data_IF_798830091282
#
_entry.id   IF_798830091282
#
_cell.length_a   1.000
_cell.length_b   1.000
_cell.length_c   1.000
_cell.angle_alpha   90.00
_cell.angle_beta   90.00
_cell.angle_gamma   90.00
#
_symmetry.space_group_name_H-M   'P 1'
#
loop_
_entity.id
_entity.type
_entity.pdbx_description
1 polymer ?
#
# COMPACT_ATOMS: atom_id res chain seq x y z
N UNK A 1 -20.34 -10.28 -2.52
CA UNK A 1 -20.12 -9.47 -4.16
C UNK A 1 -19.01 -10.13 -3.66
N UNK A 2 -17.94 -10.20 -5.20
CA UNK A 2 -17.13 -10.96 -5.89
C UNK A 2 -15.90 -10.16 -4.96
N UNK A 3 -14.79 -11.05 -4.13
CA UNK A 3 -13.58 -9.76 -3.40
C UNK A 3 -12.35 -10.64 -3.93
N UNK A 4 -11.05 -10.20 -3.97
CA UNK A 4 -9.96 -10.43 -3.90
C UNK A 4 -9.23 -10.13 -2.56
N UNK A 5 -9.10 -10.89 -1.95
CA UNK A 5 -7.85 -10.32 -0.12
C UNK A 5 -6.67 -10.94 -1.10
N UNK A 6 -5.52 -10.09 -0.50
CA UNK A 6 -4.40 -10.61 -0.24
C UNK A 6 -3.57 -10.48 1.08
N UNK A 7 -3.23 -11.12 1.65
CA UNK A 7 -2.42 -11.13 2.73
C UNK A 7 -1.04 -11.63 3.07
N UNK A 8 -0.40 -11.61 3.77
CA UNK A 8 0.68 -11.88 3.94
C UNK A 8 0.90 -12.57 5.88
N UNK A 9 1.15 -13.83 5.90
CA UNK A 9 1.29 -14.00 7.11
C UNK A 9 2.90 -14.54 7.67
N UNK A 10 3.24 -15.26 8.55
CA UNK A 10 4.50 -15.89 9.06
C UNK A 10 3.37 -17.61 9.80
N UNK A 11 4.04 -18.77 9.42
CA UNK A 11 3.49 -19.83 10.20
C UNK A 11 4.67 -20.19 11.19
N UNK A 12 4.02 -20.75 12.27
CA UNK A 12 5.45 -21.68 13.08
C UNK A 12 4.83 -23.48 12.35
N UNK A 13 5.53 -23.60 11.59
CA UNK A 13 5.56 -25.15 11.16
C UNK A 13 6.80 -25.78 12.42
N UNK A 14 6.11 -27.12 12.56
CA UNK A 14 6.72 -27.97 13.37
C UNK A 14 7.62 -28.90 11.98
N UNK A 15 6.89 -29.55 10.76
CA UNK A 15 7.14 -30.33 10.46
C UNK A 15 6.89 -30.47 8.62
N UNK A 16 7.27 -30.81 8.12
CA UNK A 16 6.76 -30.41 6.35
C UNK A 16 5.69 -30.88 6.46
N UNK A 17 5.39 -32.16 6.65
CA UNK A 17 4.14 -33.20 6.04
C UNK A 17 3.17 -32.25 6.62
N UNK A 18 2.73 -31.90 7.90
CA UNK A 18 1.82 -30.69 8.78
C UNK A 18 1.37 -29.77 7.65
N UNK A 19 2.52 -29.45 6.64
CA UNK A 19 2.27 -28.16 5.91
C UNK A 19 1.38 -29.02 4.65
N UNK A 20 1.22 -29.81 4.28
CA UNK A 20 0.67 -30.91 3.15
C UNK A 20 -0.80 -30.93 3.46
N UNK A 21 -0.68 -31.28 4.74
CA UNK A 21 -2.10 -32.17 5.35
C UNK A 21 -3.11 -30.48 5.68
N UNK A 22 -2.49 -29.52 6.22
CA UNK A 22 -3.19 -28.76 6.17
C UNK A 22 -3.45 -27.74 4.56
N UNK A 23 -2.53 -27.97 3.88
CA UNK A 23 -2.75 -27.21 2.26
C UNK A 23 -3.98 -28.28 1.79
N UNK A 24 -4.08 -29.56 1.55
CA UNK A 24 -4.82 -30.13 1.21
C UNK A 24 -6.41 -29.85 2.37
N UNK A 25 -6.50 -30.12 3.14
CA UNK A 25 -7.38 -29.55 3.82
C UNK A 25 -8.48 -27.80 3.45
N UNK A 26 -7.00 -26.88 3.88
CA UNK A 26 -7.94 -26.49 3.51
C UNK A 26 -8.40 -25.65 2.16
N UNK A 27 -7.43 -26.51 1.29
CA UNK A 27 -8.40 -26.48 -0.31
C UNK A 27 -9.72 -27.18 -0.41
N UNK A 28 -10.10 -28.15 0.33
CA UNK A 28 -11.03 -29.03 0.57
C UNK A 28 -12.22 -28.00 1.49
N UNK A 29 -11.77 -27.26 2.49
CA UNK A 29 -12.72 -26.19 3.00
C UNK A 29 -13.15 -25.31 2.05
N UNK A 30 -12.10 -24.52 1.09
CA UNK A 30 -11.68 -23.19 0.76
C UNK A 30 -13.10 -23.44 -0.62
N UNK A 31 -12.82 -24.82 -1.25
CA UNK A 31 -13.75 -25.13 -2.34
C UNK A 31 -15.25 -25.43 -1.97
N UNK A 32 -15.59 -26.03 -0.74
CA UNK A 32 -16.72 -26.23 -0.09
C UNK A 32 -17.53 -24.68 -0.35
N UNK A 33 -16.76 -24.08 0.23
CA UNK A 33 -17.14 -22.31 0.85
C UNK A 33 -17.44 -21.19 -0.68
N UNK A 34 -16.99 -22.08 -1.65
CA UNK A 34 -16.92 -21.01 -3.31
C UNK A 34 -15.68 -20.37 -3.09
N UNK A 35 -14.44 -20.57 -2.30
CA UNK A 35 -13.50 -19.86 -2.08
C UNK A 35 -12.03 -20.19 -2.99
N UNK A 36 -11.59 -19.74 -3.69
CA UNK A 36 -10.38 -19.97 -4.87
C UNK A 36 -9.25 -19.16 -4.75
N UNK A 37 -8.37 -19.43 -4.77
CA UNK A 37 -7.14 -18.79 -4.90
C UNK A 37 -5.23 -19.50 -4.50
N UNK A 38 -4.34 -19.22 -4.63
CA UNK A 38 -2.98 -19.55 -4.57
C UNK A 38 -2.64 -19.25 -3.11
N UNK A 39 -1.50 -20.10 -2.86
CA UNK A 39 -0.95 -19.46 -1.03
C UNK A 39 0.92 -19.86 -1.93
N UNK A 40 1.53 -18.96 -1.75
CA UNK A 40 3.14 -18.67 -1.73
C UNK A 40 3.52 -18.97 -0.90
N UNK A 41 4.86 -20.04 -0.40
CA UNK A 41 5.77 -19.96 0.57
C UNK A 41 7.11 -19.31 -0.19
N UNK A 42 7.83 -18.78 0.82
CA UNK A 42 8.86 -18.49 0.70
C UNK A 42 9.49 -18.16 2.13
N UNK A 43 10.86 -18.77 2.07
CA UNK A 43 11.66 -18.46 3.89
C UNK A 43 10.41 -18.65 4.82
N UNK A 44 9.32 -18.82 5.20
CA UNK A 44 8.79 -18.76 6.61
C UNK A 44 7.93 -17.81 6.41
N UNK A 45 7.71 -17.15 5.38
CA UNK A 45 6.83 -16.50 4.86
C UNK A 45 5.80 -16.84 3.67
N UNK A 46 4.54 -16.50 4.03
CA UNK A 46 3.17 -16.61 3.47
C UNK A 46 2.54 -15.64 2.18
N UNK A 47 2.61 -15.53 1.49
CA UNK A 47 1.48 -14.86 0.59
C UNK A 47 0.38 -15.35 -0.04
N UNK A 48 -1.03 -15.32 0.40
CA UNK A 48 -1.75 -15.39 -0.05
C UNK A 48 -2.85 -14.76 -0.88
N UNK A 49 -3.55 -15.28 -2.17
CA UNK A 49 -4.63 -14.58 -2.78
C UNK A 49 -5.74 -15.19 -2.65
N UNK A 50 -6.76 -14.99 -2.12
CA UNK A 50 -8.27 -15.54 -1.60
C UNK A 50 -9.23 -15.04 -2.43
N UNK A 51 -10.09 -15.63 -3.25
CA UNK A 51 -11.10 -14.73 -4.26
C UNK A 51 -12.29 -15.22 -4.01
N UNK A 52 -13.61 -14.75 -3.27
CA UNK A 52 -14.80 -15.26 -3.34
C UNK A 52 -15.73 -14.48 -2.39
N UNK A 53 -16.64 -14.70 -2.03
CA UNK A 53 -17.78 -13.27 -1.70
C UNK A 53 -17.08 -12.79 -0.49
N UNK A 54 -17.52 -11.54 -0.21
CA UNK A 54 -16.64 -10.98 0.12
C UNK A 54 -16.95 -11.21 1.91
N UNK A 55 -18.12 -11.27 2.25
CA UNK A 55 -18.76 -12.04 3.98
C UNK A 55 -18.13 -13.23 4.53
N UNK A 56 -18.02 -14.52 3.46
CA UNK A 56 -17.34 -15.66 2.93
C UNK A 56 -15.70 -15.33 3.16
N UNK A 57 -15.32 -14.29 2.73
CA UNK A 57 -13.75 -14.08 2.76
C UNK A 57 -13.40 -12.97 4.76
N UNK A 58 -14.47 -12.56 4.88
CA UNK A 58 -13.96 -11.86 6.08
C UNK A 58 -13.87 -12.87 7.53
N UNK A 59 -15.46 -14.02 6.93
CA UNK A 59 -15.24 -14.80 7.92
C UNK A 59 -13.90 -15.73 7.73
N UNK A 60 -13.69 -16.32 6.64
CA UNK A 60 -12.52 -17.11 6.68
C UNK A 60 -11.03 -15.97 7.33
N UNK A 61 -10.43 -14.46 6.93
CA UNK A 61 -9.80 -14.36 7.16
C UNK A 61 -9.76 -13.87 8.78
N UNK A 62 -11.01 -13.46 9.42
CA UNK A 62 -11.05 -13.45 10.86
C UNK A 62 -10.73 -14.51 11.49
N UNK A 63 -11.07 -15.67 11.27
CA UNK A 63 -10.05 -17.07 11.54
C UNK A 63 -9.19 -17.23 11.51
N UNK A 64 -8.19 -16.42 10.36
CA UNK A 64 -6.93 -16.90 10.36
C UNK A 64 -5.89 -15.99 11.09
N UNK A 65 -6.89 -15.23 11.33
CA UNK A 65 -6.09 -13.99 12.40
C UNK A 65 -5.85 -14.86 13.78
N UNK A 66 -7.07 -15.20 13.90
CA UNK A 66 -7.49 -15.96 15.55
C UNK A 66 -6.72 -17.06 15.57
N UNK A 67 -5.78 -18.25 14.88
CA UNK A 67 -5.06 -18.75 14.59
C UNK A 67 -4.03 -18.80 14.91
N UNK A 68 -3.50 -19.09 16.48
CA UNK A 68 -2.30 -19.64 16.89
C UNK A 68 -1.15 -19.98 15.49
N UNK A 69 -0.98 -20.50 15.00
CA UNK A 69 -0.65 -20.84 13.74
C UNK A 69 0.04 -19.97 13.19
N UNK A 70 -0.92 -18.76 12.94
CA UNK A 70 -0.36 -17.53 12.03
C UNK A 70 0.24 -16.75 12.98
N UNK A 71 1.07 -16.02 12.74
CA UNK A 71 1.55 -14.81 13.27
C UNK A 71 1.72 -13.39 12.48
N UNK A 72 1.95 -12.11 12.70
CA UNK A 72 1.98 -11.05 11.70
C UNK A 72 1.46 -11.45 10.39
N UNK A 73 0.05 -11.52 10.50
CA UNK A 73 -1.20 -11.69 9.95
C UNK A 73 -1.12 -9.82 8.83
N UNK A 74 -0.99 -9.39 7.76
CA UNK A 74 -1.36 -8.19 7.72
C UNK A 74 -2.02 -8.43 6.08
N UNK A 75 -3.01 -7.90 6.54
CA UNK A 75 -3.62 -7.77 4.90
C UNK A 75 -3.27 -6.46 4.11
N UNK A 76 -2.92 -6.55 2.80
CA UNK A 76 -2.02 -5.97 1.73
C UNK A 76 -3.01 -5.73 0.76
N UNK A 77 -3.75 -5.85 0.42
CA UNK A 77 -5.11 -5.76 -0.47
C UNK A 77 -6.50 -5.95 -0.35
N UNK A 78 -7.35 -5.11 -0.61
CA UNK A 78 -8.64 -5.78 -0.84
C UNK A 78 -9.37 -5.14 -1.66
N UNK A 79 -10.23 -5.94 -2.51
CA UNK A 79 -10.96 -5.14 -4.00
C UNK A 79 -11.76 -5.98 -4.44
N UNK A 80 -12.68 -5.01 -5.29
CA UNK A 80 -13.53 -6.03 -5.92
C UNK A 80 -13.00 -6.54 -7.11
N UNK A 81 -13.85 -7.66 -7.62
CA UNK A 81 -13.17 -8.17 -9.02
C UNK A 81 -14.25 -8.54 -9.72
N UNK A 82 -14.34 -8.24 -11.30
CA UNK A 82 -15.47 -8.57 -12.35
C UNK A 82 -15.29 -10.11 -12.32
N UNK A 83 -14.71 -10.65 -11.84
CA UNK A 83 -14.68 -12.43 -12.01
C UNK A 83 -13.09 -13.06 -11.42
N UNK A 84 -13.17 -14.03 -11.43
CA UNK A 84 -11.99 -14.78 -10.89
C UNK A 84 -11.38 -14.95 -11.66
N UNK A 85 -9.58 -14.65 -11.18
CA UNK A 85 -8.54 -15.03 -11.44
C UNK A 85 -8.29 -16.84 -11.37
N UNK A 86 -8.66 -17.38 -10.21
CA UNK A 86 -7.96 -18.37 -10.14
C UNK A 86 -9.44 -19.71 -10.18
N UNK A 87 -10.09 -19.90 -11.18
CA UNK A 87 -11.38 -20.60 -11.41
C UNK A 87 -10.91 -22.18 -11.31
N UNK A 88 -11.58 -22.43 -10.39
CA UNK A 88 -11.69 -23.94 -9.97
C UNK A 88 -10.57 -24.39 -9.15
N UNK A 89 -9.68 -23.47 -8.84
CA UNK A 89 -8.57 -24.11 -7.66
C UNK A 89 -9.09 -23.81 -6.25
N UNK A 90 -9.49 -24.44 -5.26
CA UNK A 90 -9.88 -24.11 -3.82
C UNK A 90 -8.45 -23.52 -3.61
N UNK A 91 -7.26 -23.98 -3.66
CA UNK A 91 -6.24 -23.38 -3.04
C UNK A 91 -4.99 -24.00 -3.76
N UNK A 92 -4.05 -23.72 -4.78
CA UNK A 92 -3.19 -24.19 -5.26
C UNK A 92 -1.68 -23.64 -4.07
N UNK A 93 -0.91 -24.30 -3.94
CA UNK A 93 0.10 -24.25 -2.75
C UNK A 93 1.51 -24.37 -4.01
N UNK A 94 2.44 -23.31 -4.08
CA UNK A 94 3.76 -22.97 -4.37
C UNK A 94 4.46 -22.66 -2.88
N UNK A 95 5.57 -24.22 -3.19
CA UNK A 95 6.77 -23.78 -2.26
C UNK A 95 8.18 -23.24 -2.74
N UNK A 96 8.28 -22.09 -2.72
CA UNK A 96 9.60 -21.17 -3.68
C UNK A 96 10.69 -21.77 -2.84
N UNK A 97 11.32 -22.70 -2.40
CA UNK A 97 11.86 -22.76 -1.47
C UNK A 97 12.71 -24.24 -2.35
N UNK A 98 11.48 -24.78 -3.11
CA UNK A 98 11.58 -25.87 -3.59
C UNK A 98 11.72 -26.02 -5.32
N UNK A 99 10.86 -25.08 -5.57
CA UNK A 99 10.70 -24.64 -6.77
C UNK A 99 11.35 -23.49 -7.45
N UNK A 100 11.74 -23.40 -8.85
CA UNK A 100 12.44 -22.23 -9.27
C UNK A 100 11.29 -20.86 -9.44
N UNK A 101 11.44 -19.94 -8.88
CA UNK A 101 10.97 -18.74 -9.61
C UNK A 101 10.22 -18.20 -11.00
N UNK A 102 10.72 -18.75 -11.80
CA UNK A 102 10.69 -18.47 -13.32
C UNK A 102 9.40 -19.61 -13.50
N UNK A 103 9.40 -20.81 -12.91
CA UNK A 103 8.85 -21.78 -13.61
C UNK A 103 7.27 -21.69 -12.61
N UNK A 104 7.63 -21.30 -11.36
CA UNK A 104 6.23 -20.62 -10.59
C UNK A 104 5.18 -19.51 -11.30
N UNK A 105 5.96 -18.73 -11.56
CA UNK A 105 5.32 -17.23 -12.82
C UNK A 105 4.83 -17.57 -14.19
N UNK A 106 5.36 -18.62 -14.41
CA UNK A 106 5.32 -19.37 -15.74
C UNK A 106 3.59 -19.91 -15.22
N UNK A 107 3.99 -20.88 -14.33
CA UNK A 107 2.15 -21.82 -14.21
C UNK A 107 1.63 -20.74 -13.46
N UNK A 108 1.81 -19.88 -12.58
CA UNK A 108 0.40 -18.75 -12.27
C UNK A 108 -0.22 -18.14 -13.17
N UNK A 109 0.78 -17.90 -14.19
CA UNK A 109 0.36 -17.59 -15.64
C UNK A 109 -0.88 -18.22 -16.38
N UNK A 110 -0.09 -19.36 -16.73
CA UNK A 110 -1.32 -20.61 -17.37
C UNK A 110 -2.54 -20.95 -16.42
N UNK A 111 -2.04 -20.48 -14.88
CA UNK A 111 -3.20 -21.10 -14.20
C UNK A 111 -4.63 -20.51 -14.45
N UNK A 112 -4.27 -18.88 -14.47
CA UNK A 112 -5.05 -17.44 -15.30
C UNK A 112 -5.06 -17.32 -16.27
N UNK A 113 -4.28 -17.56 -17.88
CA UNK A 113 -4.55 -17.39 -18.89
C UNK A 113 -5.46 -18.44 -19.85
N UNK A 114 -5.58 -19.55 -19.40
CA UNK A 114 -6.74 -20.21 -19.68
C UNK A 114 -7.88 -19.87 -19.49
N UNK A 115 -8.16 -18.27 -18.71
CA UNK A 115 -9.12 -17.73 -18.77
C UNK A 115 -9.21 -15.97 -19.14
N UNK A 116 -7.83 -15.09 -19.65
CA UNK A 116 -7.35 -13.99 -20.09
C UNK A 116 -7.43 -13.13 -19.17
N UNK A 117 -6.75 -13.28 -18.10
CA UNK A 117 -6.88 -12.21 -16.48
C UNK A 117 -6.06 -12.22 -15.95
N UNK A 118 -5.00 -12.13 -15.90
CA UNK A 118 -3.45 -11.64 -15.75
C UNK A 118 -2.53 -11.30 -16.30
N UNK A 119 -3.11 -10.15 -16.37
CA UNK A 119 -2.08 -8.98 -17.23
C UNK A 119 -0.82 -8.73 -16.50
N UNK A 120 0.62 -8.38 -17.03
CA UNK A 120 1.50 -7.77 -15.97
C UNK A 120 1.19 -6.87 -15.52
N UNK A 121 0.19 -5.62 -15.78
CA UNK A 121 -0.02 -4.34 -15.69
C UNK A 121 -1.18 -4.62 -13.92
N UNK A 122 -1.57 -5.87 -13.99
CA UNK A 122 -2.47 -6.12 -12.84
C UNK A 122 -2.18 -6.31 -11.44
N UNK A 123 -2.59 -5.42 -10.98
CA UNK A 123 -2.34 -4.99 -9.17
C UNK A 123 -1.89 -6.68 -8.21
N UNK A 124 -3.05 -7.73 -8.52
CA UNK A 124 -2.76 -8.99 -8.02
C UNK A 124 -0.99 -9.42 -8.63
N UNK A 125 -0.99 -9.69 -9.82
CA UNK A 125 0.08 -10.43 -10.57
C UNK A 125 0.85 -9.13 -9.87
N UNK A 126 0.95 -8.24 -9.62
CA UNK A 126 2.54 -7.13 -9.04
C UNK A 126 2.82 -7.88 -7.70
N UNK A 127 1.79 -7.98 -6.93
CA UNK A 127 1.92 -8.85 -5.74
C UNK A 127 3.01 -9.95 -5.69
N UNK A 128 2.17 -10.94 -6.65
CA UNK A 128 3.03 -12.24 -6.95
C UNK A 128 4.50 -11.88 -7.69
N UNK A 129 4.57 -11.26 -8.83
CA UNK A 129 5.61 -11.06 -9.03
C UNK A 129 6.91 -10.29 -8.19
N UNK A 130 6.63 -9.72 -7.49
CA UNK A 130 7.25 -8.98 -6.23
C UNK A 130 7.77 -9.92 -5.16
N UNK A 131 6.36 -10.62 -4.68
CA UNK A 131 7.32 -11.48 -3.95
C UNK A 131 7.66 -13.06 -4.52
N UNK A 132 7.53 -13.24 -5.30
CA UNK A 132 8.81 -14.47 -5.94
C UNK A 132 9.65 -14.21 -6.24
N UNK A 133 10.07 -12.62 -6.88
CA UNK A 133 11.79 -12.21 -7.53
C UNK A 133 12.10 -11.62 -5.94
N UNK A 134 11.94 -11.42 -5.52
CA UNK A 134 12.77 -10.81 -3.78
C UNK A 134 13.74 -11.93 -3.66
N UNK A 135 15.10 -11.30 -3.04
CA UNK A 135 16.29 -12.45 -2.85
C UNK A 135 15.79 -13.16 -1.37
N UNK A 136 15.04 -12.23 -0.64
CA UNK A 136 14.56 -12.91 0.70
C UNK A 136 13.66 -12.12 0.99
N UNK A 137 12.41 -13.53 1.71
CA UNK A 137 11.50 -12.68 2.19
C UNK A 137 11.40 -12.74 4.07
N UNK A 138 12.57 -11.78 3.84
CA UNK A 138 12.99 -11.66 5.13
C UNK A 138 11.49 -10.96 6.06
N UNK A 139 11.54 -11.05 7.45
CA UNK A 139 10.62 -10.66 8.64
C UNK A 139 10.77 -9.44 8.11
N UNK A 140 9.24 -8.95 8.53
CA UNK A 140 9.51 -7.22 8.58
C UNK A 140 10.70 -6.58 9.63
N UNK A 141 11.04 -5.85 9.31
CA UNK A 141 11.71 -5.51 10.36
C UNK A 141 11.43 -5.31 11.78
N UNK A 142 12.25 -5.34 12.86
CA UNK A 142 11.83 -5.58 14.42
C UNK A 142 10.60 -3.70 14.40
N UNK A 143 11.28 -2.70 13.86
CA UNK A 143 10.67 -1.75 13.79
C UNK A 143 9.61 -1.20 13.23
N UNK A 144 8.99 -2.25 12.43
CA UNK A 144 7.61 -2.36 11.95
C UNK A 144 6.29 -2.84 13.02
N UNK A 145 6.36 -2.92 14.22
CA UNK A 145 5.39 -3.58 14.58
C UNK A 145 4.94 -2.35 15.43
N UNK A 146 3.72 -2.38 15.11
CA UNK A 146 2.82 -1.15 15.32
C UNK A 146 2.48 -0.59 16.97
N UNK A 147 2.60 -1.51 17.91
CA UNK A 147 3.50 -1.46 19.75
C UNK A 147 4.44 -0.56 19.51
N UNK A 148 5.37 -0.33 18.70
CA UNK A 148 7.01 0.73 18.71
C UNK A 148 6.51 1.53 18.10
N UNK A 149 5.85 1.94 17.41
CA UNK A 149 5.38 3.15 17.08
C UNK A 149 5.38 3.98 18.29
N UNK A 150 6.01 5.10 18.76
CA UNK A 150 6.11 5.99 19.55
C UNK A 150 5.54 7.27 18.60
N UNK A 151 4.30 7.61 19.18
CA UNK A 151 3.95 9.13 18.75
C UNK A 151 5.28 9.79 19.47
N UNK A 152 6.40 10.80 18.75
CA UNK A 152 7.30 11.89 19.34
C UNK A 152 6.16 12.81 19.38
N UNK A 153 5.27 12.46 20.71
CA UNK A 153 5.00 14.14 21.26
C UNK A 153 5.54 14.94 21.03
N UNK A 154 5.16 16.00 20.25
CA UNK A 154 6.01 17.51 20.08
C UNK A 154 6.41 18.05 21.14
N UNK A 155 7.17 17.77 22.03
CA UNK A 155 7.79 18.75 22.79
C UNK A 155 8.25 20.31 22.33
N UNK A 156 8.63 20.23 20.64
CA UNK A 156 8.65 21.68 20.36
C UNK A 156 7.46 21.83 19.00
N UNK A 157 6.97 22.65 19.19
CA UNK A 157 6.25 23.48 18.02
C UNK A 157 6.86 23.89 17.13
N UNK A 158 6.48 22.59 16.00
CA UNK A 158 6.76 23.02 14.65
C UNK A 158 6.41 24.72 14.39
N UNK A 159 7.27 25.38 14.05
CA UNK A 159 6.89 26.76 13.55
C UNK A 159 6.66 26.99 12.25
N UNK A 160 5.32 26.52 11.96
CA UNK A 160 4.67 26.57 10.75
C UNK A 160 5.66 27.83 10.03
N UNK A 161 5.95 27.59 8.82
CA UNK A 161 6.40 28.64 7.69
C UNK A 161 5.57 29.43 7.60
N UNK A 162 5.89 31.54 8.02
CA UNK A 162 4.78 32.04 8.09
C UNK A 162 4.02 32.54 6.49
N UNK A 163 4.79 31.84 5.15
CA UNK A 163 3.62 31.36 3.96
C UNK A 163 2.81 30.13 4.20
N UNK A 164 2.45 29.50 5.49
CA UNK A 164 1.71 29.01 5.65
C UNK A 164 -0.09 29.45 5.98
N UNK A 165 -0.25 30.10 5.63
CA UNK A 165 -1.49 30.91 4.96
C UNK A 165 -1.97 30.91 4.15
N UNK A 166 -2.90 30.13 3.33
CA UNK A 166 -3.54 30.61 1.88
C UNK A 166 -4.87 30.79 1.80
N UNK A 167 -5.48 32.27 1.79
CA UNK A 167 -6.74 32.42 1.32
C UNK A 167 -7.51 32.65 2.64
N UNK A 168 -6.45 33.62 3.96
CA UNK A 168 -7.05 33.71 5.06
C UNK A 168 -7.40 32.02 6.25
N UNK A 169 -6.65 31.06 5.53
CA UNK A 169 -6.74 29.75 5.82
C UNK A 169 -5.14 29.30 6.45
N UNK A 170 -5.35 28.67 7.66
CA UNK A 170 -3.48 28.17 7.76
C UNK A 170 -3.96 26.46 7.81
N UNK A 171 -2.40 26.10 6.62
CA UNK A 171 -2.61 25.37 5.95
C UNK A 171 -1.42 24.07 7.02
N UNK A 172 -1.65 22.81 7.12
CA UNK A 172 -0.94 22.01 7.81
C UNK A 172 -1.17 20.41 6.63
N UNK A 173 0.11 20.05 7.50
CA UNK A 173 -0.08 18.69 6.79
C UNK A 173 0.65 17.65 7.60
N UNK A 174 0.18 16.42 8.15
CA UNK A 174 0.35 15.44 7.96
C UNK A 174 1.05 14.16 7.36
N UNK A 175 2.32 13.50 7.66
CA UNK A 175 2.53 12.52 7.12
C UNK A 175 2.36 11.48 7.10
N UNK A 176 2.16 10.41 6.38
CA UNK A 176 1.80 9.10 6.19
C UNK A 176 2.72 8.25 5.65
N UNK A 177 3.80 6.99 6.00
CA UNK A 177 4.39 6.38 5.88
C UNK A 177 3.69 5.38 4.40
N UNK A 178 4.18 4.92 3.16
CA UNK A 178 3.98 4.21 2.47
C UNK A 178 4.93 3.01 2.37
N UNK A 179 4.46 2.01 3.11
CA UNK A 179 5.30 0.75 2.93
C UNK A 179 5.12 -0.17 2.22
N UNK A 180 6.43 -0.54 1.82
CA UNK A 180 6.44 -1.83 0.93
C UNK A 180 5.90 -2.94 1.70
N UNK A 181 4.94 -3.84 1.49
CA UNK A 181 4.45 -4.23 2.38
C UNK A 181 5.42 -6.05 2.47
N UNK A 182 5.76 -6.08 1.06
CA UNK A 182 6.73 -7.27 1.14
C UNK A 182 7.88 -7.16 2.33
N UNK A 183 8.67 -6.27 2.12
CA UNK A 183 9.92 -5.82 2.94
C UNK A 183 9.67 -5.47 3.88
N UNK A 184 8.82 -4.47 3.91
CA UNK A 184 7.93 -3.62 5.51
C UNK A 184 9.05 -2.01 5.37
N UNK A 185 9.46 -2.14 4.40
CA UNK A 185 10.67 -0.83 4.28
C UNK A 185 9.47 0.38 4.02
N UNK A 186 10.04 2.14 4.81
CA UNK A 186 9.10 2.85 4.06
C UNK A 186 9.75 3.49 2.64
N UNK A 187 9.16 3.34 1.67
CA UNK A 187 9.13 4.25 0.28
C UNK A 187 9.22 4.96 0.21
N UNK A 188 8.03 5.88 0.52
CA UNK A 188 7.89 7.02 0.85
C UNK A 188 6.92 7.93 2.03
N UNK A 189 6.98 9.22 1.42
CA UNK A 189 5.62 9.62 2.97
C UNK A 189 4.95 10.91 2.20
N UNK A 190 3.58 10.12 2.46
CA UNK A 190 2.15 10.79 2.00
C UNK A 190 2.04 11.82 2.66
N UNK A 191 1.97 13.38 2.08
CA UNK A 191 2.06 14.94 2.77
C UNK A 191 0.36 14.68 2.45
N UNK A 192 0.14 14.93 3.55
CA UNK A 192 -1.64 14.84 3.40
C UNK A 192 -1.83 16.07 4.03
N UNK A 193 -2.66 16.84 3.07
CA UNK A 193 -3.11 18.76 3.86
C UNK A 193 -4.47 18.74 4.83
N UNK A 194 -4.38 18.82 5.69
CA UNK A 194 -4.84 19.50 6.67
C UNK A 194 -5.41 20.92 7.17
N UNK A 195 -6.59 21.18 7.68
CA UNK A 195 -7.10 22.52 8.01
C UNK A 195 -6.66 22.64 9.42
N UNK A 196 -6.64 23.75 10.09
CA UNK A 196 -6.03 24.16 11.36
C UNK A 196 -6.21 23.48 12.18
N UNK A 197 -7.38 22.45 12.20
CA UNK A 197 -7.75 21.98 13.56
C UNK A 197 -7.57 20.51 13.08
N UNK A 198 -6.12 20.06 12.14
CA UNK A 198 -6.04 18.77 11.97
C UNK A 198 -7.11 17.90 11.00
N UNK A 199 -8.37 18.62 10.43
CA UNK A 199 -9.44 18.12 10.04
C UNK A 199 -9.00 17.12 8.67
N UNK A 200 -10.14 16.50 7.99
CA UNK A 200 -9.73 16.65 6.20
C UNK A 200 -9.61 17.34 5.52
N UNK A 201 -8.94 16.86 4.44
CA UNK A 201 -8.23 17.76 2.97
C UNK A 201 -10.00 18.59 2.47
N UNK A 202 -10.72 18.04 2.52
CA UNK A 202 -12.19 18.62 2.19
C UNK A 202 -12.72 20.02 3.10
N UNK A 203 -12.56 19.40 4.43
CA UNK A 203 -12.20 20.77 5.13
C UNK A 203 -11.82 21.60 4.88
N UNK A 204 -10.43 21.78 4.76
CA UNK A 204 -10.05 22.59 4.06
C UNK A 204 -10.35 23.46 3.06
N UNK A 205 -10.49 22.71 1.57
CA UNK A 205 -10.72 22.74 0.72
C UNK A 205 -12.14 23.31 0.48
N UNK A 206 -13.11 23.39 1.52
CA UNK A 206 -14.37 23.98 1.78
C UNK A 206 -14.11 25.31 1.95
N UNK A 207 -13.22 25.38 2.42
CA UNK A 207 -13.03 26.95 2.96
C UNK A 207 -12.43 28.03 1.88
N UNK A 208 -11.94 27.26 1.21
CA UNK A 208 -11.72 28.47 0.10
C UNK A 208 -12.23 28.54 -1.01
N UNK A 209 -12.19 29.49 -1.52
CA UNK A 209 -12.92 30.44 -2.47
C UNK A 209 -12.98 29.24 -3.95
N UNK A 210 -13.95 28.69 -4.57
CA UNK A 210 -13.69 28.12 -6.06
C UNK A 210 -12.94 28.96 -6.99
N UNK A 211 -12.95 29.67 -7.11
CA UNK A 211 -11.67 30.53 -7.90
C UNK A 211 -10.40 30.66 -7.56
N UNK A 212 -10.02 30.04 -6.16
CA UNK A 212 -8.66 30.07 -5.67
C UNK A 212 -7.72 28.81 -5.51
N UNK A 213 -8.63 28.01 -5.42
CA UNK A 213 -8.66 26.92 -5.20
C UNK A 213 -7.33 25.83 -5.70
N UNK A 214 -7.27 26.02 -6.88
CA UNK A 214 -6.50 25.38 -7.60
C UNK A 214 -4.64 26.16 -7.57
N UNK A 215 -4.90 27.68 -7.23
CA UNK A 215 -3.59 28.22 -6.87
C UNK A 215 -3.17 27.91 -5.56
N UNK A 216 -4.32 27.12 -4.45
CA UNK A 216 -3.64 27.68 -2.95
C UNK A 216 -3.49 25.85 -3.12
N UNK A 217 -3.93 24.93 -3.66
CA UNK A 217 -3.44 23.80 -3.76
C UNK A 217 -2.06 23.21 -4.46
N UNK A 218 -1.72 24.44 -5.71
CA UNK A 218 -0.35 23.72 -5.72
C UNK A 218 1.04 24.96 -4.82
N UNK A 219 0.04 26.10 -4.28
CA UNK A 219 1.02 26.72 -3.46
C UNK A 219 1.31 26.16 -2.15
N UNK A 220 0.14 25.52 -1.25
CA UNK A 220 0.44 24.60 -0.22
C UNK A 220 1.12 23.72 -0.03
N UNK A 221 2.01 23.33 -1.54
CA UNK A 221 3.02 22.32 -1.57
C UNK A 221 4.16 22.48 -1.01
N UNK A 222 4.58 23.89 -0.84
CA UNK A 222 5.72 24.70 -0.58
C UNK A 222 5.87 23.71 1.03
N UNK A 223 4.20 24.39 1.21
CA UNK A 223 4.45 23.79 3.18
C UNK A 223 4.96 22.22 3.59
N UNK A 224 4.62 21.69 2.75
CA UNK A 224 4.41 20.03 2.78
C UNK A 224 5.98 19.73 2.69
N UNK A 225 6.92 20.86 1.19
CA UNK A 225 8.71 19.91 1.01
C UNK A 225 9.23 21.13 2.36
N UNK A 226 9.37 22.03 3.07
CA UNK A 226 9.37 22.78 3.88
C UNK A 226 9.41 21.83 5.38
N UNK A 227 8.30 21.28 5.94
CA UNK A 227 8.53 20.25 6.53
C UNK A 227 8.83 18.93 5.95
N UNK A 228 8.76 18.35 5.32
CA UNK A 228 9.72 17.08 4.79
C UNK A 228 11.12 17.54 5.16
N UNK A 229 11.26 18.39 4.65
CA UNK A 229 12.97 18.90 4.90
C UNK A 229 13.46 18.73 6.25
N UNK A 230 12.34 19.47 7.46
CA UNK A 230 13.07 19.58 8.23
C UNK A 230 12.27 18.48 9.78
N UNK A 231 11.62 17.39 8.66
CA UNK A 231 11.49 16.33 9.22
C UNK A 231 12.67 15.22 9.09
N UNK A 232 13.61 15.71 7.89
CA UNK A 232 14.84 14.92 7.58
C UNK A 232 14.23 13.53 6.74
N UNK A 233 13.22 13.59 5.54
CA UNK A 233 13.09 12.38 5.34
C UNK A 233 14.19 11.40 4.37
N UNK A 234 15.49 11.97 4.71
CA UNK A 234 16.60 10.91 4.13
C UNK A 234 16.68 11.49 2.78
N UNK A 235 16.41 10.29 1.96
CA UNK A 235 16.41 9.28 0.85
C UNK A 235 14.95 9.53 0.20
N UNK A 236 14.02 9.26 1.17
CA UNK A 236 12.32 8.16 1.02
C UNK A 236 11.74 9.61 -0.06
N UNK A 237 11.11 9.56 -0.93
CA UNK A 237 10.04 10.45 -1.63
C UNK A 237 9.54 10.81 -0.62
N UNK A 238 8.52 11.85 -0.97
CA UNK A 238 7.68 12.34 -0.55
C UNK A 238 6.48 12.18 -2.01
N UNK A 239 5.56 11.76 -1.45
CA UNK A 239 4.38 12.24 -2.49
C UNK A 239 3.18 12.96 -2.34
N UNK A 240 2.69 13.75 -3.05
CA UNK A 240 1.85 14.91 -2.94
C UNK A 240 0.70 14.27 -3.84
N UNK A 241 -0.28 14.48 -3.12
CA UNK A 241 -1.90 14.81 -3.87
C UNK A 241 -1.94 15.88 -4.35
N UNK A 242 -2.23 16.07 -5.77
CA UNK A 242 -2.58 17.40 -6.53
C UNK A 242 -4.05 17.37 -7.01
N UNK A 243 -4.72 18.61 -7.23
CA UNK A 243 -5.83 18.28 -7.96
C UNK A 243 -5.47 18.19 -9.31
N UNK A 244 -5.79 17.32 -10.20
CA UNK A 244 -5.81 17.62 -11.30
C UNK A 244 -5.40 18.22 -12.78
N UNK A 245 -6.88 19.47 -12.03
CA UNK A 245 -6.79 21.08 -12.41
C UNK A 245 -5.89 21.85 -12.11
N UNK A 246 -5.31 21.77 -11.32
CA UNK A 246 -4.10 22.46 -10.59
C UNK A 246 -3.18 22.67 -12.03
N UNK A 247 -2.78 21.52 -12.33
CA UNK A 247 -1.83 21.41 -13.29
C UNK A 247 -1.77 21.63 -15.21
N UNK A 248 -3.44 22.32 -15.04
CA UNK A 248 -3.59 22.84 -15.98
C UNK A 248 -4.45 24.13 -16.55
N UNK A 249 -4.78 24.04 -15.71
CA UNK A 249 -5.09 26.16 -14.86
C UNK A 249 -4.25 27.22 -14.77
N UNK A 250 -3.21 26.30 -13.85
CA UNK A 250 -2.01 27.17 -13.73
C UNK A 250 -0.96 27.30 -14.64
N UNK A 251 -0.57 28.34 -15.05
CA UNK A 251 0.87 28.19 -15.74
C UNK A 251 2.10 27.55 -15.04
N UNK A 252 3.09 27.18 -15.67
CA UNK A 252 4.02 26.72 -15.28
C UNK A 252 3.98 26.25 -13.73
N UNK A 253 2.89 24.99 -13.73
CA UNK A 253 2.69 24.92 -12.29
C UNK A 253 3.89 23.64 -11.85
N UNK A 254 4.24 23.00 -12.84
CA UNK A 254 5.22 22.28 -12.71
C UNK A 254 6.59 22.66 -12.71
N UNK A 255 7.02 23.63 -13.09
CA UNK A 255 8.53 24.79 -13.28
C UNK A 255 8.08 25.04 -11.09
N UNK A 256 6.97 25.88 -10.92
CA UNK A 256 6.75 25.94 -9.70
C UNK A 256 7.12 24.81 -8.96
N UNK A 257 6.79 23.91 -9.05
CA UNK A 257 6.88 22.79 -8.02
C UNK A 257 8.61 22.25 -7.95
N UNK A 258 9.09 22.24 -9.04
CA UNK A 258 10.37 21.96 -9.38
C UNK A 258 11.14 23.08 -8.37
N UNK A 259 10.69 24.19 -8.82
CA UNK A 259 11.39 25.07 -8.11
C UNK A 259 11.48 25.58 -6.74
N UNK A 260 9.81 25.11 -5.88
CA UNK A 260 10.21 24.96 -4.41
C UNK A 260 10.80 24.05 -4.46
N UNK A 261 10.64 22.48 -4.12
CA UNK A 261 11.22 21.41 -3.84
C UNK A 261 12.66 21.64 -3.44
N UNK A 262 13.63 22.00 -5.01
CA UNK A 262 14.75 22.61 -4.36
C UNK A 262 15.19 23.51 -3.89
N UNK A 263 14.40 25.23 -3.77
CA UNK A 263 14.42 25.99 -2.24
C UNK A 263 14.42 25.41 -1.14
N UNK A 264 13.91 23.90 -1.10
CA UNK A 264 13.99 23.79 0.40
C UNK A 264 14.86 22.52 0.57
N UNK A 265 15.77 22.58 -0.84
CA UNK A 265 16.99 21.69 -0.44
C UNK A 265 16.34 20.16 -0.31
N UNK A 266 15.88 19.92 -1.38
CA UNK A 266 15.22 18.44 -1.63
C UNK A 266 15.56 18.63 -3.32
N UNK A 267 15.50 17.00 -3.37
CA UNK A 267 16.01 16.73 -5.10
C UNK A 267 14.10 16.32 -5.84
N UNK A 268 14.51 16.78 -7.15
CA UNK A 268 13.17 16.56 -7.73
C UNK A 268 12.53 15.17 -7.50
N UNK A 269 13.29 13.86 -7.95
CA UNK A 269 13.26 12.67 -8.08
C UNK A 269 13.03 11.99 -6.79
N UNK A 270 12.90 13.02 -5.68
CA UNK A 270 12.05 12.33 -4.06
C UNK A 270 10.70 12.91 -4.15
N UNK A 271 10.39 13.59 -5.52
CA UNK A 271 8.81 14.27 -5.50
C UNK A 271 7.74 12.95 -6.15
N UNK A 272 7.07 12.77 -5.70
CA UNK A 272 6.33 11.26 -6.86
C UNK A 272 4.94 12.70 -6.45
N UNK A 273 4.06 12.28 -7.73
CA UNK A 273 2.88 13.22 -7.75
C UNK A 273 1.52 12.00 -7.64
N UNK A 274 0.78 12.06 -6.95
CA UNK A 274 -0.49 11.18 -6.85
C UNK A 274 -1.57 12.21 -7.28
N UNK A 275 -2.55 11.59 -8.40
CA UNK A 275 -3.67 12.08 -8.47
C UNK A 275 -4.69 11.97 -8.01
N UNK A 276 -5.69 12.78 -6.95
CA UNK A 276 -7.06 13.14 -6.77
C UNK A 276 -7.96 12.46 -7.69
N UNK A 277 -8.89 11.98 -8.09
CA UNK A 277 -10.06 12.07 -8.22
C UNK A 277 -10.97 13.32 -7.89
N UNK A 278 -11.13 13.94 -8.53
CA UNK A 278 -12.45 15.16 -8.51
C UNK A 278 -13.68 14.81 -7.82
#
# INVERSE_FOLDING_TARGET
>A
MLTTLIYRSQMHLTQETDLILLVEKANTENAARGITGILLLKDNVYLQILEGDECVLEQLFSTIKQDDRHYQVVELMRDYAPRRRFENVGMMFFDLNKLQAADVLTKVRQLSQLKGYLSTEERVYKFIHTFISQKSAAAPSPFLRPDKWSLHSRKHAFHAPRESFFAGQCCQFAFQPIIEPLAGNITSLEALIRDKDGGSPANFFASIPPEQRYEVDLKAKSVAFALAKEINIGDHKISINILPMSLVVIPDAIEYLLQEIKKQGLEPEQLSLIHISE
#
